data_IF_054811144832
#
_entry.id   IF_054811144832
#
_cell.length_a   1.000
_cell.length_b   1.000
_cell.length_c   1.000
_cell.angle_alpha   90.00
_cell.angle_beta   90.00
_cell.angle_gamma   90.00
#
_symmetry.space_group_name_H-M   'P 1'
#
loop_
_entity.id
_entity.type
_entity.pdbx_description
1 polymer ?
#
# COMPACT_ATOMS: atom_id res chain seq x y z
N UNK A 1 -32.30 -6.80 6.74
CA UNK A 1 -30.69 -7.21 7.17
C UNK A 1 -30.38 -5.85 8.23
N UNK A 2 -30.00 -6.78 9.36
CA UNK A 2 -29.08 -5.63 10.46
C UNK A 2 -27.42 -5.98 9.51
N UNK A 3 -26.74 -4.55 8.83
CA UNK A 3 -25.79 -4.51 8.47
C UNK A 3 -24.69 -4.56 10.11
N UNK A 4 -24.33 -5.13 10.80
CA UNK A 4 -23.05 -4.98 11.71
C UNK A 4 -22.01 -4.20 10.63
N UNK A 5 -22.55 -2.91 11.17
CA UNK A 5 -21.39 -2.09 10.86
C UNK A 5 -20.19 -2.53 11.61
N UNK A 6 -19.31 -2.88 11.06
CA UNK A 6 -18.18 -3.50 11.52
C UNK A 6 -16.62 -1.98 11.00
N UNK A 7 -17.28 -0.98 12.39
CA UNK A 7 -16.85 0.60 12.04
C UNK A 7 -15.42 0.93 11.89
N UNK A 8 -14.19 -0.10 11.99
CA UNK A 8 -13.04 -0.01 11.50
C UNK A 8 -12.28 -0.67 10.53
N UNK A 9 -11.44 -0.09 9.65
CA UNK A 9 -10.91 -0.89 8.62
C UNK A 9 -10.23 -1.82 9.09
N UNK A 10 -9.90 -2.53 7.71
CA UNK A 10 -9.43 -3.66 8.25
C UNK A 10 -7.87 -3.48 7.69
N UNK A 11 -6.93 -4.41 8.85
CA UNK A 11 -5.75 -4.10 8.83
C UNK A 11 -5.02 -5.65 8.99
N UNK A 12 -4.04 -5.73 8.23
CA UNK A 12 -3.31 -7.14 8.32
C UNK A 12 -1.55 -6.73 8.52
N UNK A 13 -1.37 -7.75 8.88
CA UNK A 13 0.53 -7.79 9.22
C UNK A 13 0.57 -8.58 7.50
N UNK A 14 1.84 -8.40 7.46
CA UNK A 14 1.86 -8.78 5.89
C UNK A 14 3.76 -8.35 5.70
N UNK A 15 4.12 -9.93 4.59
CA UNK A 15 5.75 -9.05 4.35
C UNK A 15 5.84 -8.92 3.14
N UNK A 16 6.21 -7.99 2.71
CA UNK A 16 6.67 -7.82 1.65
C UNK A 16 8.42 -7.69 1.23
N UNK A 17 8.59 -8.37 0.25
CA UNK A 17 9.90 -8.73 -0.32
C UNK A 17 10.74 -9.52 0.70
N UNK A 18 10.02 -9.86 1.64
CA UNK A 18 10.91 -10.50 2.96
C UNK A 18 10.89 -9.64 3.78
N UNK A 19 10.57 -8.34 3.99
CA UNK A 19 10.27 -7.73 5.19
C UNK A 19 8.88 -7.52 5.81
N UNK A 20 8.93 -7.64 7.44
CA UNK A 20 7.49 -7.63 7.91
C UNK A 20 7.21 -5.97 7.68
N UNK A 21 5.77 -6.40 7.46
CA UNK A 21 4.86 -4.60 7.64
C UNK A 21 3.65 -5.09 7.98
N UNK A 22 3.82 -4.13 9.16
CA UNK A 22 2.46 -3.84 10.26
C UNK A 22 1.45 -2.75 9.52
N UNK A 23 0.17 -3.11 9.92
CA UNK A 23 -0.71 -1.60 9.69
C UNK A 23 -1.05 -1.57 8.12
N UNK A 24 -0.88 -3.24 6.88
CA UNK A 24 -1.53 -2.80 6.07
C UNK A 24 -3.28 -2.75 5.47
N UNK A 25 -3.22 -1.72 5.62
CA UNK A 25 -5.11 -1.29 5.35
C UNK A 25 -5.24 -2.07 4.09
N UNK A 26 -6.05 -2.70 4.31
CA UNK A 26 -7.06 -3.58 3.15
C UNK A 26 -8.27 -2.73 3.22
N UNK A 27 -8.39 -2.47 1.77
CA UNK A 27 -9.49 -1.61 0.91
C UNK A 27 -10.08 -1.83 -0.13
N UNK A 28 -10.58 -2.71 -0.39
CA UNK A 28 -11.20 -2.97 -1.65
C UNK A 28 -12.56 -1.80 -2.29
N UNK A 29 -12.40 -1.20 -1.70
CA UNK A 29 -13.28 0.11 -2.62
C UNK A 29 -11.65 0.89 -3.21
N UNK A 30 -10.66 1.07 -2.49
CA UNK A 30 -9.51 1.13 -3.82
C UNK A 30 -8.90 0.74 -5.30
N UNK A 31 -9.08 1.49 -5.92
CA UNK A 31 -8.56 0.89 -6.97
C UNK A 31 -7.27 0.13 -7.36
N UNK A 32 -6.44 1.09 -6.70
CA UNK A 32 -4.73 0.73 -6.55
C UNK A 32 -3.82 0.41 -5.30
N UNK A 33 -2.97 0.10 -5.35
CA UNK A 33 -2.29 -0.25 -3.97
C UNK A 33 -1.39 0.86 -3.94
N UNK A 34 -1.46 1.15 -1.99
CA UNK A 34 -0.33 2.32 -2.37
C UNK A 34 0.50 1.86 -1.46
N UNK A 35 1.92 2.56 -1.21
CA UNK A 35 3.00 2.15 -0.27
C UNK A 35 3.61 3.31 0.07
N UNK A 36 4.16 3.39 1.21
CA UNK A 36 4.77 4.92 1.83
C UNK A 36 6.29 4.88 1.47
N UNK A 37 6.69 5.92 1.29
CA UNK A 37 8.43 6.03 0.90
C UNK A 37 8.95 5.46 1.91
N UNK A 38 8.71 5.89 3.04
CA UNK A 38 9.39 5.25 3.97
C UNK A 38 9.52 3.99 3.94
N UNK A 39 8.45 2.99 3.61
CA UNK A 39 8.02 1.19 3.44
C UNK A 39 9.67 1.10 2.14
N UNK A 40 9.41 1.53 1.21
CA UNK A 40 10.28 1.19 0.34
C UNK A 40 12.06 1.36 0.82
N UNK A 41 12.22 2.47 1.26
CA UNK A 41 13.15 2.56 2.36
C UNK A 41 13.65 1.44 3.40
N UNK A 42 12.63 1.11 4.01
CA UNK A 42 12.72 -0.06 5.06
C UNK A 42 13.14 -1.78 4.19
N UNK A 43 12.23 -1.55 2.83
CA UNK A 43 12.67 -2.75 2.16
C UNK A 43 14.22 -2.56 1.10
N UNK A 44 15.34 -1.86 1.64
CA UNK A 44 16.28 -1.58 1.34
C UNK A 44 16.41 -1.11 -0.11
N UNK A 45 15.46 -0.21 -0.66
CA UNK A 45 15.23 0.70 -1.76
C UNK A 45 14.98 2.23 -1.47
N UNK A 46 15.59 2.66 -2.66
CA UNK A 46 15.31 4.12 -3.11
C UNK A 46 14.38 4.45 -4.54
N UNK A 47 14.50 5.78 -4.52
CA UNK A 47 13.60 6.24 -5.55
C UNK A 47 14.16 5.95 -7.09
N UNK A 48 15.47 5.15 -7.42
CA UNK A 48 16.18 4.47 -8.61
C UNK A 48 15.27 3.49 -8.96
N UNK A 49 14.66 2.95 -7.76
CA UNK A 49 14.22 1.56 -8.02
C UNK A 49 12.64 1.90 -8.80
N UNK A 50 12.09 3.12 -8.88
CA UNK A 50 10.84 3.28 -9.05
C UNK A 50 10.88 3.29 -10.51
N UNK A 51 9.64 2.92 -11.16
CA UNK A 51 8.89 2.73 -11.98
C UNK A 51 8.55 4.39 -12.35
N UNK A 52 9.21 5.55 -13.43
CA UNK A 52 8.74 6.63 -13.11
C UNK A 52 6.87 6.88 -13.64
N UNK A 53 6.30 7.72 -13.16
CA UNK A 53 5.08 8.10 -13.52
C UNK A 53 4.51 9.13 -13.24
N UNK A 54 3.50 9.67 -13.76
CA UNK A 54 2.53 11.11 -13.97
C UNK A 54 1.46 11.05 -12.71
N UNK A 55 1.23 9.94 -12.57
CA UNK A 55 -0.29 9.72 -12.04
C UNK A 55 -0.52 10.16 -10.21
N UNK A 56 -1.74 11.01 -10.24
CA UNK A 56 -2.08 11.45 -9.05
C UNK A 56 -2.90 10.32 -8.87
N UNK A 57 -2.64 10.30 -7.44
CA UNK A 57 -3.45 9.22 -6.47
C UNK A 57 -4.30 10.12 -5.70
N UNK A 58 -5.89 9.87 -5.43
CA UNK A 58 -6.71 10.46 -4.66
C UNK A 58 -6.15 9.24 -3.25
N UNK A 59 -6.06 9.42 -2.13
CA UNK A 59 -5.65 8.55 -1.00
C UNK A 59 -6.97 8.46 -0.40
N UNK A 60 -6.92 7.66 0.59
CA UNK A 60 -8.29 7.47 1.56
C UNK A 60 -8.38 9.02 2.31
N UNK A 61 -7.72 9.54 3.15
CA UNK A 61 -7.82 10.89 3.87
C UNK A 61 -8.56 11.86 2.60
N UNK A 62 -8.79 11.39 1.39
CA UNK A 62 -9.18 12.59 0.39
C UNK A 62 -8.52 13.58 -0.29
N UNK A 63 -6.72 13.56 0.39
CA UNK A 63 -5.95 14.11 -0.60
C UNK A 63 -5.44 13.69 -1.50
N UNK A 64 -4.90 14.85 -2.50
CA UNK A 64 -3.96 14.14 -3.72
C UNK A 64 -2.78 14.00 -3.40
N UNK A 65 -2.33 12.96 -4.48
CA UNK A 65 -0.51 13.21 -3.81
C UNK A 65 -0.56 12.48 -5.45
N UNK A 66 0.67 13.49 -5.91
CA UNK A 66 1.63 12.99 -6.84
C UNK A 66 2.16 11.57 -6.61
N UNK A 67 2.28 9.97 -7.12
CA UNK A 67 3.09 9.44 -7.08
C UNK A 67 4.44 9.54 -7.71
N UNK A 68 5.53 9.25 -7.12
CA UNK A 68 6.67 9.13 -7.19
C UNK A 68 7.23 8.04 -7.48
N UNK A 69 6.56 7.47 -8.46
CA UNK A 69 6.63 5.80 -9.03
C UNK A 69 6.30 4.90 -8.47
N UNK A 70 6.48 3.52 -9.22
CA UNK A 70 5.62 2.40 -9.22
C UNK A 70 6.53 1.51 -8.74
N UNK A 71 6.24 0.41 -7.68
CA UNK A 71 6.89 -0.69 -7.60
C UNK A 71 6.21 -1.96 -7.63
N UNK A 72 7.04 -2.80 -8.17
CA UNK A 72 6.50 -4.27 -7.71
C UNK A 72 7.14 -4.70 -6.38
N UNK A 73 6.22 -5.26 -5.73
CA UNK A 73 6.28 -6.00 -4.36
C UNK A 73 6.16 -7.37 -4.48
N UNK A 74 6.60 -8.08 -4.02
CA UNK A 74 6.01 -9.25 -3.67
C UNK A 74 5.51 -9.88 -2.35
N UNK A 75 3.85 -9.87 -2.28
CA UNK A 75 3.44 -9.69 -0.40
C UNK A 75 3.16 -11.28 -0.17
N UNK A 76 3.41 -11.27 0.55
CA UNK A 76 3.06 -12.42 1.78
C UNK A 76 2.12 -12.20 3.07
N UNK A 77 1.12 -12.91 2.85
CA UNK A 77 -0.34 -13.12 3.80
C UNK A 77 -0.43 -14.45 4.02
N UNK A 78 0.46 -15.09 5.24
CA UNK A 78 0.28 -16.22 5.94
C UNK A 78 1.72 -16.89 4.99
N UNK A 79 0.62 -17.99 4.53
CA UNK A 79 1.68 -19.25 3.54
C UNK A 79 1.51 -18.76 2.14
N UNK A 80 0.56 -17.67 1.74
CA UNK A 80 0.21 -17.25 0.23
C UNK A 80 1.12 -15.90 -0.42
N UNK A 81 1.22 -16.05 -1.23
CA UNK A 81 2.16 -14.67 -1.90
C UNK A 81 1.34 -14.65 -3.45
N UNK A 82 1.66 -13.11 -3.38
CA UNK A 82 0.91 -12.79 -4.27
C UNK A 82 1.84 -11.65 -5.13
N UNK A 83 2.04 -10.72 -6.18
CA UNK A 83 3.13 -9.52 -6.44
C UNK A 83 2.09 -9.03 -6.85
N UNK A 84 2.69 -7.60 -6.84
CA UNK A 84 1.37 -6.29 -6.70
C UNK A 84 2.25 -5.37 -6.96
N UNK A 85 1.77 -4.55 -7.68
CA UNK A 85 2.22 -3.52 -7.80
C UNK A 85 1.74 -1.93 -7.14
N UNK A 86 2.10 -1.03 -6.51
CA UNK A 86 2.26 -0.15 -5.46
C UNK A 86 2.50 1.31 -6.02
N UNK A 87 1.50 2.24 -6.17
CA UNK A 87 2.35 3.47 -6.54
C UNK A 87 2.73 4.25 -4.97
N UNK A 88 3.82 4.66 -5.11
CA UNK A 88 4.44 5.21 -4.00
C UNK A 88 4.32 6.75 -3.51
N UNK A 89 3.66 6.91 -2.60
CA UNK A 89 3.79 8.52 -1.75
C UNK A 89 4.44 9.18 -0.67
N UNK A 90 5.00 9.89 -0.53
CA UNK A 90 5.33 10.77 0.48
C UNK A 90 3.93 11.29 1.32
N UNK A 91 4.17 10.82 2.87
CA UNK A 91 3.42 11.04 3.89
C UNK A 91 3.02 10.22 5.29
N UNK A 92 2.83 11.12 6.09
CA UNK A 92 2.56 10.01 7.29
C UNK A 92 1.14 10.21 7.39
N UNK A 93 0.69 8.55 6.98
CA UNK A 93 -0.09 7.71 7.13
C UNK A 93 -0.65 7.04 8.31
N UNK A 94 -2.01 6.86 9.15
CA UNK A 94 -2.36 6.06 10.06
C UNK A 94 -2.02 4.52 9.22
N UNK A 95 -1.74 4.19 7.89
CA UNK A 95 -1.46 2.96 7.81
C UNK A 95 0.27 3.12 6.93
N UNK A 96 1.04 2.00 6.46
CA UNK A 96 2.20 1.76 6.05
C UNK A 96 2.15 1.34 4.65
N UNK A 97 1.09 0.33 4.01
CA UNK A 97 0.63 0.14 2.95
C UNK A 97 -0.64 0.11 2.97
N UNK A 98 -1.23 0.20 1.59
CA UNK A 98 -3.03 0.14 1.22
C UNK A 98 -3.20 -1.16 0.28
N UNK A 99 -3.54 -1.97 0.01
CA UNK A 99 -3.65 -2.89 -0.77
C UNK A 99 -5.25 -2.89 -1.15
N UNK A 100 -5.86 -2.31 -2.11
CA UNK A 100 -6.53 -1.91 -3.29
C UNK A 100 -7.38 -3.40 -3.80
N UNK A 101 -8.09 -3.20 -5.05
CA UNK A 101 -8.65 -4.34 -5.45
C UNK A 101 -7.39 -4.61 -6.62
N UNK A 102 -6.50 -4.34 -7.09
CA UNK A 102 -5.67 -4.21 -8.12
C UNK A 102 -4.97 -5.68 -7.82
#
# INVERSE_FOLDING_TARGET
MEMTQHLKPLYIKATFDGVPIIHVLIDNDATVNILLMKIVRKLGKSEKYLIDTEILVTRFDGNKAHAKGVIPVTLWVGSSSSIASFFVVNGTLSYNALRGRD
#
